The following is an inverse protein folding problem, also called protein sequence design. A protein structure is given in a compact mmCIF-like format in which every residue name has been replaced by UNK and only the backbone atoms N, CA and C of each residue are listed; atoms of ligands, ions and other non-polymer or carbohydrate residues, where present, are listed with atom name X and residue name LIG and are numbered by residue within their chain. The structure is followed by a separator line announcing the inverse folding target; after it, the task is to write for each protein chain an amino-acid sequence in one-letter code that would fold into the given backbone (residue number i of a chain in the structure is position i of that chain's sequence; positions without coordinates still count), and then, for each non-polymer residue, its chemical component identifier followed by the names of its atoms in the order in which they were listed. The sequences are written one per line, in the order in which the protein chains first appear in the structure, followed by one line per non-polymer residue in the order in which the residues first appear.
data_IF_314195425003
#
_entry.id   IF_314195425003
#
_cell.length_a   1.000
_cell.length_b   1.000
_cell.length_c   1.000
_cell.angle_alpha   90.00
_cell.angle_beta   90.00
_cell.angle_gamma   90.00
#
_symmetry.space_group_name_H-M   'P 1'
#
loop_
_entity.id
_entity.type
_entity.pdbx_description
1 polymer ?
#
# COMPACT_ATOMS: atom_id res chain seq x y z
N UNK A 1 -32.91 -56.66 -3.86
CA UNK A 1 -33.23 -57.07 -2.40
C UNK A 1 -32.53 -56.04 -1.63
N UNK A 2 -33.23 -54.55 -1.58
CA UNK A 2 -33.95 -54.48 0.05
C UNK A 2 -32.96 -55.07 1.25
N UNK A 3 -32.45 -54.49 2.50
CA UNK A 3 -33.00 -53.36 2.95
C UNK A 3 -32.33 -53.14 4.47
N UNK A 4 -32.94 -51.88 5.11
CA UNK A 4 -32.75 -51.79 6.70
C UNK A 4 -30.98 -50.97 6.39
N UNK A 5 -31.63 -49.54 7.42
CA UNK A 5 -32.78 -49.07 8.08
C UNK A 5 -31.77 -49.22 9.25
N UNK A 6 -31.98 -48.13 10.24
CA UNK A 6 -31.67 -47.95 11.62
C UNK A 6 -30.83 -46.90 11.92
N UNK A 7 -30.84 -45.51 12.64
CA UNK A 7 -32.09 -45.12 13.80
C UNK A 7 -31.60 -44.87 14.91
N UNK A 8 -31.88 -43.75 15.50
CA UNK A 8 -31.32 -43.28 17.05
C UNK A 8 -30.52 -41.89 17.07
N UNK A 9 -31.33 -41.08 17.23
CA UNK A 9 -31.69 -40.26 18.48
C UNK A 9 -31.09 -40.23 19.80
N UNK A 10 -30.44 -38.48 20.18
CA UNK A 10 -29.89 -38.44 21.28
C UNK A 10 -29.90 -36.59 21.82
N UNK A 11 -30.93 -36.79 22.69
CA UNK A 11 -31.64 -35.55 23.29
C UNK A 11 -30.95 -35.37 24.37
N UNK A 12 -30.13 -33.98 25.36
CA UNK A 12 -30.96 -33.20 26.70
C UNK A 12 -30.26 -32.44 26.88
N UNK A 13 -31.08 -31.18 27.32
CA UNK A 13 -30.50 -29.99 28.04
C UNK A 13 -29.05 -30.15 29.42
N UNK A 14 -28.76 -28.85 29.85
CA UNK A 14 -28.58 -27.91 31.00
C UNK A 14 -28.59 -26.51 31.22
N UNK A 15 -29.59 -26.14 31.35
CA UNK A 15 -29.44 -25.40 32.95
C UNK A 15 -28.68 -24.60 33.62
N UNK A 16 -28.88 -23.58 33.93
CA UNK A 16 -28.12 -22.78 35.07
C UNK A 16 -28.06 -21.16 34.89
N UNK A 17 -28.54 -20.37 34.90
CA UNK A 17 -29.17 -19.52 36.68
C UNK A 17 -27.94 -19.38 37.11
N UNK A 18 -27.62 -18.12 37.23
CA UNK A 18 -27.95 -16.70 38.52
C UNK A 18 -27.23 -15.64 38.36
N UNK A 19 -28.02 -14.64 39.69
CA UNK A 19 -28.28 -13.85 39.61
C UNK A 19 -27.18 -12.41 40.36
N UNK A 20 -27.44 -11.73 39.85
CA UNK A 20 -27.40 -10.40 40.92
C UNK A 20 -25.89 -9.22 41.10
N UNK A 21 -26.53 -8.03 41.80
CA UNK A 21 -25.76 -7.23 42.01
C UNK A 21 -24.93 -6.28 41.26
N UNK A 22 -25.32 -4.75 41.33
CA UNK A 22 -25.75 -3.89 41.79
C UNK A 22 -24.45 -3.25 42.59
N UNK A 23 -24.41 -1.79 41.83
CA UNK A 23 -24.22 -0.67 43.28
C UNK A 23 -23.74 0.60 42.44
N UNK A 24 -24.54 1.83 42.89
CA UNK A 24 -24.69 3.08 42.25
C UNK A 24 -23.49 3.92 42.97
N UNK A 25 -22.94 4.43 42.57
CA UNK A 25 -22.11 5.42 42.92
C UNK A 25 -21.98 6.78 42.16
N UNK A 26 -23.13 7.41 43.03
CA UNK A 26 -22.76 9.41 42.82
C UNK A 26 -21.54 9.70 43.42
N UNK A 27 -21.26 10.66 42.94
CA UNK A 27 -20.44 11.93 43.55
C UNK A 27 -19.19 12.63 42.08
N UNK A 28 -18.96 13.96 42.02
CA UNK A 28 -19.43 14.87 42.51
C UNK A 28 -18.85 15.92 40.95
N UNK A 29 -20.05 16.67 41.16
CA UNK A 29 -19.44 17.99 40.02
C UNK A 29 -18.68 19.11 40.99
N UNK A 30 -17.41 19.17 40.46
CA UNK A 30 -16.52 20.37 40.23
C UNK A 30 -16.46 21.41 38.74
N UNK A 31 -16.48 22.43 39.06
CA UNK A 31 -16.88 23.78 38.32
C UNK A 31 -15.64 24.55 38.79
N UNK A 32 -14.81 24.44 37.88
CA UNK A 32 -13.57 25.61 37.93
C UNK A 32 -13.96 26.17 36.88
N UNK A 33 -14.03 27.48 36.79
CA UNK A 33 -13.57 28.55 35.69
C UNK A 33 -12.17 28.64 34.71
N UNK A 34 -12.38 29.81 33.82
CA UNK A 34 -11.66 30.17 33.02
C UNK A 34 -10.76 31.03 33.53
N UNK A 35 -9.14 30.66 33.46
CA UNK A 35 -8.08 31.62 33.96
C UNK A 35 -6.86 31.96 33.05
N UNK A 36 -7.43 33.46 32.30
CA UNK A 36 -5.81 33.68 31.37
C UNK A 36 -4.74 33.27 30.67
N UNK A 37 -4.10 32.91 29.66
CA UNK A 37 -3.50 33.28 28.96
C UNK A 37 -1.91 33.54 30.09
N UNK A 38 -0.93 32.57 29.90
CA UNK A 38 0.55 32.87 29.45
C UNK A 38 0.77 31.79 28.21
N UNK A 39 1.49 32.97 27.68
CA UNK A 39 2.39 32.83 26.13
C UNK A 39 4.13 32.19 26.87
N UNK A 40 4.75 31.50 26.19
CA UNK A 40 6.54 30.90 26.04
C UNK A 40 6.07 29.57 26.84
N UNK A 41 7.82 28.95 25.90
CA UNK A 41 8.06 29.52 24.64
C UNK A 41 8.39 27.99 23.87
N UNK A 42 7.99 28.10 22.45
CA UNK A 42 7.41 27.00 21.81
C UNK A 42 9.05 25.89 21.41
N UNK A 43 8.64 24.76 21.88
CA UNK A 43 9.29 23.84 21.67
C UNK A 43 9.31 23.71 20.08
N UNK A 44 9.85 23.76 19.41
CA UNK A 44 10.48 23.39 18.16
C UNK A 44 10.00 21.68 17.66
N UNK A 45 9.51 21.06 18.01
CA UNK A 45 8.90 19.89 17.50
C UNK A 45 8.51 20.47 15.61
N UNK A 46 9.26 20.29 14.74
CA UNK A 46 8.93 20.59 13.30
C UNK A 46 7.72 18.93 12.98
N UNK A 47 6.38 19.55 13.33
CA UNK A 47 5.45 18.33 13.35
C UNK A 47 5.81 18.15 11.73
N UNK A 48 6.43 17.40 10.77
CA UNK A 48 6.76 17.38 9.75
C UNK A 48 5.08 16.79 9.30
N UNK A 49 4.77 17.51 8.18
CA UNK A 49 3.48 17.19 7.76
C UNK A 49 2.96 15.41 7.70
N UNK A 50 2.02 14.78 8.63
CA UNK A 50 1.81 12.94 8.04
C UNK A 50 0.85 14.04 6.72
N UNK A 51 2.11 13.05 5.63
CA UNK A 51 1.55 13.65 3.86
C UNK A 51 0.59 12.38 3.93
N UNK A 52 -0.77 12.85 3.86
CA UNK A 52 -2.09 11.74 4.09
C UNK A 52 -1.41 11.54 2.27
N UNK A 53 -1.32 10.27 1.82
CA UNK A 53 -1.00 9.87 0.61
C UNK A 53 -2.23 9.86 -0.43
N UNK A 54 -2.99 10.58 -0.06
CA UNK A 54 -4.69 10.75 -0.37
C UNK A 54 -5.07 11.42 -1.86
N UNK A 55 -3.94 12.49 -2.17
CA UNK A 55 -3.87 13.60 -3.00
C UNK A 55 -3.59 12.99 -3.96
N UNK A 56 -2.90 11.82 -4.30
CA UNK A 56 -2.69 11.33 -5.42
C UNK A 56 -3.99 11.11 -6.35
N UNK A 57 -3.23 11.25 -7.88
CA UNK A 57 -4.58 11.29 -9.24
C UNK A 57 -5.22 9.41 -9.12
N UNK A 58 -4.40 8.71 -8.77
CA UNK A 58 -4.18 7.33 -8.75
C UNK A 58 -4.46 6.67 -7.11
N UNK A 59 -6.11 6.41 -7.31
CA UNK A 59 -6.19 5.24 -6.62
C UNK A 59 -5.72 4.47 -6.03
N UNK A 60 -4.75 4.49 -5.28
CA UNK A 60 -3.53 3.18 -5.01
C UNK A 60 -4.73 2.23 -3.65
N UNK A 61 -4.88 1.60 -3.93
CA UNK A 61 -5.34 0.53 -2.77
C UNK A 61 -4.24 0.34 -1.73
N UNK A 62 -3.77 0.72 -0.83
CA UNK A 62 -2.90 1.12 0.43
C UNK A 62 -2.62 -0.45 0.56
N UNK A 63 -2.93 -1.05 0.09
CA UNK A 63 -2.38 -2.85 0.42
C UNK A 63 -1.99 -3.42 -0.52
N UNK A 64 -1.93 -2.86 -1.92
CA UNK A 64 -1.00 -3.49 -2.69
C UNK A 64 0.22 -2.47 -3.44
N UNK A 65 1.25 -3.17 -2.97
CA UNK A 65 2.63 -2.95 -3.50
C UNK A 65 2.51 -2.27 -5.07
N UNK A 66 3.17 -1.19 -5.32
CA UNK A 66 3.23 -0.67 -6.39
C UNK A 66 4.25 -0.78 -7.23
N UNK A 67 3.96 -1.28 -8.65
CA UNK A 67 5.07 -1.85 -9.86
C UNK A 67 5.39 -0.69 -10.62
N UNK A 68 6.07 0.30 -11.09
CA UNK A 68 6.78 1.13 -11.72
C UNK A 68 7.22 0.39 -13.50
N UNK A 69 6.04 0.08 -14.47
CA UNK A 69 5.96 -0.16 -15.80
C UNK A 69 6.62 0.06 -16.87
N UNK A 70 7.94 -0.01 -17.37
CA UNK A 70 9.05 0.78 -18.55
C UNK A 70 8.94 0.00 -19.67
N UNK A 71 8.41 0.58 -21.06
CA UNK A 71 8.85 0.48 -21.99
C UNK A 71 7.29 -0.20 -22.68
N UNK A 72 7.44 -0.73 -24.05
CA UNK A 72 5.99 -1.32 -24.13
C UNK A 72 5.37 -2.39 -23.54
N UNK A 73 3.81 -2.53 -23.32
CA UNK A 73 3.26 -3.70 -22.64
C UNK A 73 3.51 -4.87 -23.14
N UNK A 74 3.06 -5.76 -22.34
CA UNK A 74 3.83 -7.23 -22.01
C UNK A 74 3.18 -7.84 -23.72
N UNK A 75 3.93 -8.47 -24.26
CA UNK A 75 3.44 -9.58 -25.69
C UNK A 75 3.10 -10.75 -25.40
N UNK A 76 3.37 -11.32 -24.15
CA UNK A 76 3.01 -12.35 -23.90
C UNK A 76 1.85 -12.51 -22.46
N UNK A 77 1.41 -13.54 -22.49
CA UNK A 77 0.34 -13.81 -21.17
C UNK A 77 -0.34 -12.83 -20.82
N UNK A 78 -1.23 -12.42 -21.50
CA UNK A 78 -1.97 -10.92 -21.13
C UNK A 78 -2.53 -11.82 -20.03
N UNK A 79 -3.40 -12.91 -20.12
CA UNK A 79 -4.21 -13.65 -18.95
C UNK A 79 -3.56 -13.79 -17.96
N UNK A 80 -2.61 -13.69 -17.34
CA UNK A 80 -1.51 -13.90 -16.23
C UNK A 80 -1.56 -12.26 -16.12
N UNK A 81 -1.08 -11.46 -16.76
CA UNK A 81 -1.13 -9.95 -16.40
C UNK A 81 -2.34 -9.32 -15.75
N UNK A 82 -3.28 -9.50 -16.54
CA UNK A 82 -4.81 -9.21 -16.55
C UNK A 82 -5.00 -9.68 -15.32
N UNK A 83 -5.24 -10.61 -14.92
CA UNK A 83 -5.82 -11.58 -13.60
C UNK A 83 -5.04 -11.49 -12.41
N UNK A 84 -3.33 -12.21 -12.48
CA UNK A 84 -2.55 -13.11 -11.56
C UNK A 84 -2.05 -11.83 -10.94
N UNK A 85 -1.38 -10.84 -12.13
CA UNK A 85 -0.71 -9.28 -11.12
C UNK A 85 -0.88 -8.65 -11.04
N UNK A 86 -2.15 -8.05 -11.86
CA UNK A 86 -2.52 -6.80 -11.67
C UNK A 86 -3.93 -6.99 -10.58
N UNK A 87 -4.20 -8.10 -10.14
CA UNK A 87 -4.62 -8.53 -9.02
C UNK A 87 -3.64 -8.09 -7.34
N UNK A 88 -2.57 -8.86 -8.19
CA UNK A 88 -1.61 -8.52 -6.56
C UNK A 88 -0.89 -7.62 -6.38
N UNK A 89 -0.76 -6.65 -7.45
CA UNK A 89 -0.03 -5.32 -7.45
C UNK A 89 -0.23 -4.54 -8.03
N UNK A 90 -0.23 -3.30 -7.97
CA UNK A 90 -0.71 -1.73 -8.28
C UNK A 90 0.19 -1.60 -9.76
N UNK A 91 -0.47 -1.65 -10.88
CA UNK A 91 0.82 -1.21 -12.34
C UNK A 91 0.79 -0.19 -12.11
N UNK A 92 2.01 0.69 -12.55
CA UNK A 92 1.76 2.34 -13.17
C UNK A 92 2.94 2.25 -14.21
N UNK A 93 2.47 2.75 -15.71
CA UNK A 93 2.89 3.20 -16.78
C UNK A 93 4.62 3.90 -16.67
N UNK A 94 5.08 3.87 -16.76
CA UNK A 94 5.51 4.81 -17.46
C UNK A 94 5.44 5.84 -18.25
N UNK A 95 5.54 7.45 -18.11
CA UNK A 95 5.02 7.84 -20.04
C UNK A 95 6.37 8.64 -20.48
N UNK A 96 7.04 8.67 -19.63
CA UNK A 96 7.95 10.03 -20.03
C UNK A 96 9.58 9.32 -20.94
N UNK A 97 9.36 9.78 -22.57
CA UNK A 97 9.52 9.27 -23.51
C UNK A 97 11.60 9.38 -23.66
N UNK A 98 12.03 9.90 -22.51
CA UNK A 98 13.35 10.19 -22.46
C UNK A 98 13.81 10.42 -21.06
N UNK A 99 15.35 10.56 -20.89
CA UNK A 99 16.22 10.12 -19.34
C UNK A 99 15.71 11.41 -18.91
N UNK A 100 15.92 12.62 -19.37
CA UNK A 100 15.79 13.83 -18.62
C UNK A 100 14.14 13.67 -18.36
N UNK A 101 13.17 13.77 -18.75
CA UNK A 101 12.06 14.02 -18.60
C UNK A 101 11.48 12.48 -17.25
N UNK A 102 11.86 11.57 -17.59
CA UNK A 102 12.36 10.62 -16.66
C UNK A 102 12.94 10.89 -15.13
N UNK A 103 13.72 11.26 -15.31
CA UNK A 103 14.74 12.05 -14.13
C UNK A 103 13.54 13.21 -13.53
N UNK A 104 12.94 14.45 -14.15
CA UNK A 104 12.02 15.21 -13.51
C UNK A 104 11.01 14.66 -13.37
N UNK A 105 10.22 13.21 -13.48
CA UNK A 105 9.63 12.55 -12.85
C UNK A 105 9.53 12.08 -11.68
N UNK A 106 10.79 11.28 -11.72
CA UNK A 106 11.00 11.10 -10.15
C UNK A 106 11.28 12.26 -9.08
N UNK A 107 12.12 13.28 -9.29
CA UNK A 107 12.34 15.05 -8.82
C UNK A 107 10.66 15.24 -8.16
N UNK A 108 10.07 15.50 -9.57
CA UNK A 108 8.46 15.39 -9.05
C UNK A 108 7.94 14.68 -8.47
N UNK A 109 8.09 13.77 -7.74
CA UNK A 109 7.78 12.71 -6.97
C UNK A 109 6.70 11.91 -7.53
N UNK A 110 6.08 12.37 -9.56
CA UNK A 110 4.96 12.02 -9.98
C UNK A 110 4.47 10.68 -9.83
N UNK A 111 5.54 9.58 -9.39
CA UNK A 111 5.11 7.92 -9.46
C UNK A 111 4.69 7.55 -8.35
N UNK A 112 5.04 8.35 -7.06
CA UNK A 112 4.75 8.68 -5.84
C UNK A 112 5.96 6.79 -5.27
N UNK A 113 5.66 6.74 -4.20
CA UNK A 113 6.51 5.03 -3.61
C UNK A 113 6.08 4.28 -4.34
N UNK A 114 7.16 3.71 -4.92
CA UNK A 114 6.96 2.55 -5.42
C UNK A 114 7.73 1.01 -5.08
N UNK A 115 7.54 0.03 -5.04
CA UNK A 115 8.52 -1.37 -4.37
C UNK A 115 9.40 -1.84 -5.65
N UNK A 116 9.03 -1.76 -6.95
CA UNK A 116 9.65 -2.42 -7.53
C UNK A 116 9.41 -1.66 -9.13
N UNK A 117 10.23 -2.25 -10.15
CA UNK A 117 10.62 -1.68 -11.96
C UNK A 117 10.54 -2.87 -12.18
N UNK A 118 9.34 -2.85 -13.34
CA UNK A 118 9.49 -4.07 -14.47
C UNK A 118 9.13 -3.48 -15.56
N UNK A 119 10.14 -4.20 -16.18
CA UNK A 119 10.80 -4.04 -17.67
C UNK A 119 10.64 -5.34 -18.66
N UNK A 120 9.48 -5.48 -19.32
CA UNK A 120 9.17 -6.60 -19.53
C UNK A 120 10.11 -7.24 -21.27
N UNK A 121 10.68 -5.84 -21.98
CA UNK A 121 10.93 -5.99 -23.29
C UNK A 121 12.25 -5.56 -23.02
N UNK A 122 13.34 -6.22 -23.93
CA UNK A 122 14.68 -5.55 -23.79
C UNK A 122 14.56 -4.53 -24.99
N UNK A 123 14.04 -4.60 -25.52
CA UNK A 123 13.92 -2.89 -27.05
C UNK A 123 13.52 -2.13 -26.68
N UNK A 124 12.58 -2.24 -25.23
CA UNK A 124 11.93 -0.93 -25.02
C UNK A 124 12.36 -0.75 -23.62
N UNK A 125 12.10 0.57 -23.11
CA UNK A 125 11.93 0.96 -21.96
C UNK A 125 13.66 1.32 -21.33
N UNK A 126 14.71 1.56 -22.76
CA UNK A 126 15.86 1.27 -22.68
C UNK A 126 16.18 3.11 -22.93
N UNK A 127 15.12 3.44 -22.81
CA UNK A 127 15.20 5.20 -23.55
C UNK A 127 15.60 6.25 -22.20
N UNK A 128 15.08 5.46 -21.28
CA UNK A 128 16.34 6.23 -19.93
C UNK A 128 17.88 5.68 -19.85
N UNK A 129 18.06 4.68 -20.88
CA UNK A 129 19.47 4.79 -20.64
C UNK A 129 20.36 4.04 -19.30
N UNK A 130 21.66 4.10 -19.07
CA UNK A 130 22.25 3.50 -18.17
C UNK A 130 21.74 3.57 -16.78
N UNK A 131 21.50 2.74 -15.60
CA UNK A 131 21.24 3.04 -14.70
C UNK A 131 22.43 3.86 -13.23
N UNK A 132 22.88 4.61 -13.73
CA UNK A 132 23.99 5.01 -12.90
C UNK A 132 24.18 6.07 -11.93
N UNK A 133 25.01 6.35 -11.31
CA UNK A 133 25.34 7.40 -9.87
C UNK A 133 24.31 8.52 -10.09
N UNK A 134 24.02 9.25 -10.84
CA UNK A 134 23.06 9.81 -11.09
C UNK A 134 21.47 9.87 -10.95
N UNK A 135 21.23 8.42 -11.68
CA UNK A 135 19.59 8.17 -11.86
C UNK A 135 19.41 6.90 -10.11
N UNK A 136 20.51 6.48 -9.63
CA UNK A 136 20.24 5.69 -8.77
C UNK A 136 19.75 6.13 -7.45
N UNK A 137 20.34 7.54 -6.87
CA UNK A 137 20.55 7.81 -5.52
C UNK A 137 18.74 8.66 -6.15
N UNK A 138 18.03 9.30 -6.65
CA UNK A 138 17.02 9.75 -7.28
C UNK A 138 15.84 8.90 -6.95
N UNK A 139 15.91 7.42 -6.89
CA UNK A 139 15.38 6.45 -6.67
C UNK A 139 14.68 6.49 -5.30
N UNK A 140 13.03 6.42 -5.04
CA UNK A 140 12.35 6.18 -3.77
C UNK A 140 13.07 5.31 -2.97
N UNK A 141 13.23 5.32 -1.45
CA UNK A 141 13.96 4.86 -0.69
C UNK A 141 12.61 3.34 -0.56
N UNK A 142 11.40 3.19 -0.73
CA UNK A 142 10.87 2.05 -0.86
C UNK A 142 11.22 1.26 -2.28
N UNK A 143 12.02 1.40 -2.94
CA UNK A 143 12.52 0.29 -4.22
C UNK A 143 12.97 -0.77 -3.43
N UNK A 144 12.58 -1.94 -4.32
CA UNK A 144 13.34 -3.49 -3.89
C UNK A 144 14.12 -4.20 -5.06
N UNK A 145 13.55 -4.17 -5.81
CA UNK A 145 13.45 -5.08 -6.82
C UNK A 145 13.39 -4.16 -8.56
N UNK A 146 14.65 -4.37 -9.46
CA UNK A 146 14.58 -3.80 -10.78
C UNK A 146 14.34 -5.37 -11.60
N UNK A 147 13.40 -5.78 -12.25
CA UNK A 147 13.06 -7.02 -13.03
C UNK A 147 13.05 -6.33 -14.71
N UNK A 148 14.48 -6.80 -15.12
CA UNK A 148 14.77 -6.17 -16.72
C UNK A 148 14.44 -7.50 -17.56
N UNK A 149 13.99 -7.85 -18.84
CA UNK A 149 14.19 -8.87 -19.77
C UNK A 149 15.04 -8.93 -20.36
N UNK A 150 15.91 -9.89 -20.46
CA UNK A 150 16.85 -9.41 -21.24
C UNK A 150 18.41 -10.43 -20.59
N UNK A 151 19.52 -11.48 -21.20
CA UNK A 151 20.42 -11.57 -20.56
C UNK A 151 21.54 -10.76 -19.81
N UNK A 152 21.49 -9.27 -20.62
CA UNK A 152 23.00 -8.19 -20.32
C UNK A 152 21.96 -7.44 -20.00
N UNK A 153 23.04 -6.83 -18.80
CA UNK A 153 22.32 -5.25 -17.72
C UNK A 153 23.47 -4.65 -17.41
N UNK A 154 24.35 -4.12 -18.68
CA UNK A 154 25.61 -3.42 -18.59
C UNK A 154 25.25 -2.11 -18.51
#
# INVERSE_FOLDING_TARGET
MRDHAGLLAGTTAAQALDHAAGMRGLAVRQKQHPTSRKCDPQEHAISLPRFCSQDSPFHFDAAKPIVLHLGEDIKYNHDYHESIFTERFTVVANEEPDRASFIAAFNSIKYGDFSAIFRPHFQSGGEIGQWDDELIPLLPPSIRILASAGAGFN
#
